data_IF_831353793975
#
_entry.id   IF_831353793975
#
_cell.length_a   1.000
_cell.length_b   1.000
_cell.length_c   1.000
_cell.angle_alpha   90.00
_cell.angle_beta   90.00
_cell.angle_gamma   90.00
#
_symmetry.space_group_name_H-M   'P 1'
#
loop_
_entity.id
_entity.type
_entity.pdbx_description
1 polymer ?
#
# COMPACT_ATOMS: atom_id res chain seq x y z
N UNK A 1 27.53 10.31 6.52
CA UNK A 1 28.18 9.97 5.30
C UNK A 1 28.01 9.60 4.02
N UNK A 2 26.93 8.45 3.61
CA UNK A 2 26.83 7.92 2.73
C UNK A 2 25.25 9.41 2.33
N UNK A 3 24.65 9.83 3.32
CA UNK A 3 23.63 10.86 2.84
C UNK A 3 24.36 11.87 2.32
N UNK A 4 25.45 12.41 2.89
CA UNK A 4 26.00 13.67 2.65
C UNK A 4 26.84 13.62 0.95
N UNK A 5 27.46 12.36 0.89
CA UNK A 5 27.74 11.69 -0.40
C UNK A 5 26.55 12.25 -1.65
N UNK A 6 25.57 11.98 -1.61
CA UNK A 6 24.35 11.76 -2.05
C UNK A 6 23.72 13.00 -2.62
N UNK A 7 24.24 14.50 -1.55
CA UNK A 7 24.44 15.56 -1.33
C UNK A 7 25.18 16.33 -2.31
N UNK A 8 26.63 15.74 -1.92
CA UNK A 8 27.61 16.16 -2.97
C UNK A 8 27.62 16.16 -4.37
N UNK A 9 27.02 14.83 -4.73
CA UNK A 9 26.79 15.06 -6.27
C UNK A 9 26.03 15.82 -7.29
N UNK A 10 25.15 17.07 -6.20
CA UNK A 10 23.90 17.32 -7.52
C UNK A 10 24.05 18.82 -7.78
N UNK A 11 25.13 18.99 -7.97
CA UNK A 11 24.56 20.84 -7.96
C UNK A 11 24.30 20.78 -10.08
N UNK A 12 24.97 19.21 -10.41
CA UNK A 12 24.05 19.55 -11.84
C UNK A 12 22.69 18.81 -12.30
N UNK A 13 22.36 18.34 -10.92
CA UNK A 13 20.61 17.34 -10.70
C UNK A 13 19.80 18.74 -10.91
N UNK A 14 19.67 19.33 -10.06
CA UNK A 14 18.83 20.87 -9.97
C UNK A 14 18.74 21.56 -11.33
N UNK A 15 20.12 21.90 -11.74
CA UNK A 15 20.50 22.53 -12.91
C UNK A 15 19.65 22.01 -14.18
N UNK A 16 20.10 20.86 -14.23
CA UNK A 16 19.14 19.94 -15.23
C UNK A 16 18.03 19.70 -14.98
N UNK A 17 17.22 19.22 -13.76
CA UNK A 17 15.83 19.05 -13.49
C UNK A 17 15.17 21.07 -14.34
N UNK A 18 15.60 22.01 -13.68
CA UNK A 18 15.63 23.20 -13.65
C UNK A 18 15.39 23.42 -15.43
N UNK A 19 16.62 23.27 -15.68
CA UNK A 19 16.78 23.36 -17.42
C UNK A 19 15.70 22.74 -18.14
N UNK A 20 15.66 21.79 -17.51
CA UNK A 20 14.43 20.76 -18.39
C UNK A 20 12.64 21.08 -18.56
N UNK A 21 13.06 21.58 -16.82
CA UNK A 21 11.20 22.03 -16.80
C UNK A 21 11.07 23.21 -17.75
N UNK A 22 12.14 24.51 -17.87
CA UNK A 22 11.49 25.49 -18.66
C UNK A 22 11.41 25.04 -20.35
N UNK A 23 11.84 23.66 -20.40
CA UNK A 23 11.76 23.33 -21.93
C UNK A 23 10.42 22.27 -22.53
N UNK A 24 10.29 21.72 -21.01
CA UNK A 24 9.60 20.76 -21.41
C UNK A 24 7.48 21.23 -21.47
N UNK A 25 7.13 22.77 -21.16
CA UNK A 25 6.29 22.96 -21.29
C UNK A 25 5.04 22.51 -20.14
N UNK A 26 3.47 23.66 -20.28
CA UNK A 26 2.85 23.26 -19.43
C UNK A 26 2.49 21.42 -18.69
N UNK A 27 2.87 20.78 -19.17
CA UNK A 27 2.35 19.23 -18.90
C UNK A 27 3.53 18.68 -18.03
N UNK A 28 4.81 19.51 -17.94
CA UNK A 28 5.99 19.09 -16.92
C UNK A 28 5.69 19.08 -15.67
N UNK A 29 4.33 20.10 -15.41
CA UNK A 29 3.96 20.71 -14.07
C UNK A 29 2.95 19.54 -13.02
N UNK A 30 1.99 18.47 -13.95
CA UNK A 30 1.78 17.44 -13.53
C UNK A 30 2.60 16.53 -13.41
N UNK A 31 3.18 16.44 -14.05
CA UNK A 31 4.24 15.19 -14.27
C UNK A 31 4.93 15.24 -12.89
N UNK A 32 5.06 16.19 -12.24
CA UNK A 32 5.91 16.60 -11.24
C UNK A 32 5.53 16.62 -10.31
N UNK A 33 4.08 16.77 -10.25
CA UNK A 33 3.38 16.70 -8.66
C UNK A 33 2.48 14.93 -9.11
N UNK A 34 2.75 14.16 -9.87
CA UNK A 34 2.51 12.93 -9.80
C UNK A 34 4.13 12.63 -8.97
N UNK A 35 4.96 12.64 -9.60
CA UNK A 35 6.48 12.23 -8.72
C UNK A 35 6.51 12.27 -7.19
N UNK A 36 6.00 13.77 -6.85
CA UNK A 36 5.88 13.55 -5.49
C UNK A 36 5.00 13.18 -4.69
N UNK A 37 3.91 13.05 -5.22
CA UNK A 37 2.95 12.33 -4.68
C UNK A 37 3.41 10.97 -4.70
N UNK A 38 3.92 10.33 -5.79
CA UNK A 38 4.10 9.23 -5.45
C UNK A 38 5.45 8.53 -4.81
N UNK A 39 6.00 9.23 -4.99
CA UNK A 39 7.37 9.05 -3.72
C UNK A 39 7.02 9.10 -2.45
N UNK A 40 6.05 10.27 -1.73
CA UNK A 40 5.38 10.43 -0.56
C UNK A 40 4.74 9.43 -0.21
N UNK A 41 3.99 8.60 -0.89
CA UNK A 41 3.14 7.37 -1.19
C UNK A 41 4.04 6.31 -0.74
N UNK A 42 4.71 6.41 -1.44
CA UNK A 42 5.47 4.82 -1.44
C UNK A 42 6.48 5.05 -0.04
N UNK A 43 6.70 6.30 0.77
CA UNK A 43 7.72 6.08 1.85
C UNK A 43 6.69 6.06 2.75
N UNK A 44 5.26 6.41 2.39
CA UNK A 44 4.11 6.40 3.89
C UNK A 44 3.94 4.86 3.72
N UNK A 45 3.77 4.35 2.47
CA UNK A 45 3.16 3.20 2.77
C UNK A 45 4.46 1.95 3.68
N UNK A 46 5.49 2.22 2.88
CA UNK A 46 6.97 1.84 3.40
C UNK A 46 7.35 1.65 4.39
N UNK A 47 6.96 3.07 5.30
CA UNK A 47 6.44 2.64 7.25
C UNK A 47 5.77 2.63 7.34
N UNK A 48 4.19 2.93 6.99
CA UNK A 48 2.70 1.97 7.73
C UNK A 48 2.43 0.23 7.43
N UNK A 49 3.29 -0.19 6.34
CA UNK A 49 3.36 -1.52 6.32
C UNK A 49 4.16 -2.55 6.72
N UNK A 50 4.89 -1.83 7.86
CA UNK A 50 5.70 -2.59 8.59
C UNK A 50 4.83 -3.53 9.44
N UNK A 51 5.85 -5.28 9.23
CA UNK A 51 4.86 -6.29 10.11
C UNK A 51 4.52 -5.96 11.81
N UNK A 52 5.88 -5.27 12.22
CA UNK A 52 5.29 -4.69 13.82
C UNK A 52 4.25 -4.06 13.67
N UNK A 53 3.68 -2.72 12.97
CA UNK A 53 2.80 -2.05 12.48
C UNK A 53 1.34 -2.55 13.30
N UNK A 54 1.32 -3.53 12.06
CA UNK A 54 0.04 -4.30 11.24
C UNK A 54 -0.61 -5.36 11.99
N UNK A 55 0.72 -6.53 12.40
CA UNK A 55 0.65 -7.83 12.72
C UNK A 55 2.01 -7.85 13.88
N UNK A 56 1.50 -7.42 15.33
CA UNK A 56 2.96 -7.50 16.12
C UNK A 56 3.07 -8.98 16.37
N UNK A 57 4.06 -9.50 15.94
CA UNK A 57 4.63 -10.57 16.76
C UNK A 57 4.32 -11.21 18.03
N UNK A 58 4.24 -10.36 18.99
CA UNK A 58 3.75 -10.64 19.94
C UNK A 58 2.15 -10.98 20.28
N UNK A 59 1.01 -10.66 19.61
CA UNK A 59 0.26 -10.97 19.41
C UNK A 59 -0.35 -12.62 18.32
N UNK A 60 0.72 -12.21 17.62
CA UNK A 60 0.96 -13.93 16.69
C UNK A 60 1.11 -14.95 17.75
N UNK A 61 2.32 -14.95 18.58
CA UNK A 61 2.67 -15.69 19.33
C UNK A 61 1.84 -15.83 20.45
N UNK A 62 1.21 -15.20 20.72
CA UNK A 62 0.10 -15.32 21.72
C UNK A 62 -0.88 -16.56 21.47
N UNK A 63 -1.26 -15.93 19.95
CA UNK A 63 -2.52 -16.82 19.76
C UNK A 63 -1.85 -18.27 19.36
N UNK A 64 -0.85 -18.16 18.81
CA UNK A 64 -0.01 -19.73 18.66
C UNK A 64 0.08 -20.32 19.88
N UNK A 65 0.89 -20.20 21.11
CA UNK A 65 1.06 -20.20 22.46
C UNK A 65 -0.18 -20.88 22.86
N UNK A 66 -1.33 -20.41 22.79
CA UNK A 66 -2.55 -20.76 23.67
C UNK A 66 -3.05 -22.07 22.83
N UNK A 67 -3.60 -22.89 23.78
CA UNK A 67 -3.86 -24.37 23.97
C UNK A 67 -5.40 -24.25 23.63
N UNK A 68 -5.62 -25.33 22.70
CA UNK A 68 -7.27 -25.51 22.70
C UNK A 68 -8.17 -25.31 23.52
N UNK A 69 -8.94 -24.85 24.07
CA UNK A 69 -9.81 -24.13 25.53
C UNK A 69 -9.30 -23.71 26.17
N UNK A 70 -7.86 -23.37 26.37
CA UNK A 70 -7.17 -22.09 26.81
C UNK A 70 -8.30 -20.70 26.97
N UNK A 71 -8.09 -20.57 28.44
CA UNK A 71 -8.85 -19.03 28.80
C UNK A 71 -8.39 -18.14 27.87
N UNK A 72 -8.60 -16.89 27.45
CA UNK A 72 -7.94 -15.83 26.68
C UNK A 72 -7.41 -14.47 27.14
N UNK A 73 -7.57 -14.92 28.59
CA UNK A 73 -7.03 -13.25 29.17
C UNK A 73 -5.87 -12.74 29.31
N UNK A 74 -4.84 -13.24 28.97
CA UNK A 74 -3.70 -12.65 27.99
C UNK A 74 -3.89 -12.31 27.05
N UNK A 75 -4.51 -13.16 26.24
CA UNK A 75 -4.69 -12.34 24.84
C UNK A 75 -5.10 -10.97 24.92
N UNK A 76 -6.81 -11.06 25.62
CA UNK A 76 -7.43 -9.85 25.39
C UNK A 76 -6.91 -8.53 26.38
N UNK A 77 -5.63 -8.51 27.41
CA UNK A 77 -4.78 -7.22 27.65
C UNK A 77 -4.02 -7.39 26.58
N UNK A 78 -3.05 -8.44 26.37
CA UNK A 78 -2.76 -7.61 25.00
C UNK A 78 -3.20 -6.99 23.81
N UNK A 79 -4.37 -7.16 23.64
CA UNK A 79 -4.58 -6.52 22.07
C UNK A 79 -5.37 -5.45 22.73
N UNK A 80 -6.16 -5.18 24.24
CA UNK A 80 -6.28 -3.85 24.48
C UNK A 80 -6.06 -2.92 24.39
N UNK A 81 -4.59 -2.31 24.20
CA UNK A 81 -3.75 -1.36 24.04
C UNK A 81 -3.13 -1.33 22.97
N UNK A 82 -3.80 -2.27 21.86
CA UNK A 82 -2.51 -2.19 20.92
C UNK A 82 -3.52 -1.63 19.78
N UNK A 83 -2.66 -0.93 18.57
CA UNK A 83 -3.72 0.12 17.59
C UNK A 83 -3.29 -0.96 16.30
N UNK A 84 -2.81 -2.21 16.43
CA UNK A 84 -2.72 -2.98 15.11
C UNK A 84 -4.12 -3.26 14.55
N UNK A 85 -3.61 -3.73 12.70
CA UNK A 85 -4.91 -4.21 12.62
C UNK A 85 -5.38 -5.58 13.05
N UNK A 86 -4.39 -6.20 13.28
CA UNK A 86 -4.71 -7.63 13.71
C UNK A 86 -5.41 -7.79 15.42
N UNK A 87 -4.45 -6.54 16.07
CA UNK A 87 -5.42 -6.61 17.46
C UNK A 87 -6.90 -6.26 17.59
N UNK A 88 -6.88 -5.24 16.21
CA UNK A 88 -8.50 -5.16 16.31
C UNK A 88 -9.17 -6.06 15.58
N UNK A 89 -8.82 -6.81 15.04
CA UNK A 89 -9.80 -8.25 14.60
C UNK A 89 -9.64 -9.02 15.74
N UNK A 90 -8.71 -9.23 16.37
CA UNK A 90 -8.74 -10.55 17.38
C UNK A 90 -9.43 -9.88 18.54
N UNK A 91 -9.66 -8.77 18.63
CA UNK A 91 -10.21 -8.22 19.77
C UNK A 91 -12.52 -7.87 20.09
N UNK A 92 -12.60 -8.28 18.18
CA UNK A 92 -13.55 -8.37 17.91
C UNK A 92 -14.19 -10.18 18.56
N UNK A 93 -12.98 -10.88 17.98
CA UNK A 93 -13.51 -11.89 18.08
C UNK A 93 -13.38 -12.73 19.10
N UNK A 94 -12.53 -12.24 20.67
CA UNK A 94 -13.11 -12.23 21.61
C UNK A 94 -14.18 -11.67 22.75
N UNK A 95 -14.67 -10.73 21.86
CA UNK A 95 -15.90 -10.21 22.32
C UNK A 95 -17.11 -11.00 22.31
N UNK A 96 -17.03 -11.26 20.91
CA UNK A 96 -18.11 -12.45 20.53
C UNK A 96 -18.32 -13.74 20.83
N UNK A 97 -17.18 -14.27 21.39
CA UNK A 97 -16.70 -15.75 21.81
C UNK A 97 -18.12 -16.16 22.79
N UNK A 98 -18.66 -15.10 23.58
CA UNK A 98 -20.50 -15.88 24.18
C UNK A 98 -21.19 -16.79 23.30
N UNK A 99 -21.50 -16.03 22.26
CA UNK A 99 -22.52 -16.54 20.77
C UNK A 99 -21.73 -17.85 20.47
N UNK A 100 -22.92 -18.00 19.12
CA UNK A 100 -22.15 -19.16 18.42
C UNK A 100 -21.37 -19.11 17.44
N UNK A 101 -20.91 -20.23 17.04
CA UNK A 101 -19.53 -20.12 16.13
C UNK A 101 -19.65 -19.20 14.76
N UNK A 102 -20.71 -19.85 14.47
CA UNK A 102 -20.98 -19.15 12.72
C UNK A 102 -21.02 -17.57 13.06
N UNK A 103 -21.86 -17.13 14.06
CA UNK A 103 -21.89 -15.54 14.38
C UNK A 103 -20.72 -14.76 14.43
N UNK A 104 -19.71 -15.79 15.50
CA UNK A 104 -18.96 -14.56 15.55
C UNK A 104 -17.65 -14.84 14.34
N UNK A 105 -17.73 -15.89 13.53
CA UNK A 105 -17.56 -16.14 12.71
C UNK A 105 -17.16 -15.07 11.39
N UNK A 106 -19.01 -14.66 10.87
CA UNK A 106 -19.43 -13.71 10.30
C UNK A 106 -19.35 -12.18 11.18
N UNK A 107 -19.49 -11.71 12.04
CA UNK A 107 -18.71 -10.14 12.28
C UNK A 107 -17.24 -10.55 12.65
N UNK A 108 -16.52 -11.25 12.74
CA UNK A 108 -14.86 -11.20 12.32
C UNK A 108 -14.60 -10.80 10.95
N UNK A 109 -15.27 -11.73 9.94
CA UNK A 109 -14.49 -11.50 8.71
C UNK A 109 -15.57 -10.00 8.33
N UNK A 110 -16.22 -9.63 8.54
CA UNK A 110 -16.95 -8.44 8.46
C UNK A 110 -15.74 -7.27 9.07
N UNK A 111 -15.03 -7.31 10.30
CA UNK A 111 -14.59 -6.31 10.78
C UNK A 111 -12.76 -6.24 9.84
N UNK A 112 -12.43 -7.60 9.81
CA UNK A 112 -11.24 -8.27 9.15
C UNK A 112 -11.16 -7.31 7.15
N UNK A 113 -12.12 -7.62 6.74
CA UNK A 113 -12.23 -6.74 5.46
C UNK A 113 -12.56 -5.53 5.17
N UNK A 114 -12.40 -4.79 6.89
CA UNK A 114 -12.66 -3.34 6.93
C UNK A 114 -11.06 -2.86 7.34
N UNK A 115 -10.59 -3.90 8.06
CA UNK A 115 -9.72 -3.40 8.51
C UNK A 115 -8.67 -3.50 7.44
N UNK A 116 -8.69 -4.49 6.04
CA UNK A 116 -7.50 -4.86 4.89
C UNK A 116 -8.24 -3.44 4.22
N UNK A 117 -9.48 -2.97 3.71
CA UNK A 117 -9.18 -1.64 3.06
C UNK A 117 -8.74 -0.34 3.45
N UNK A 118 -8.61 -0.64 5.26
CA UNK A 118 -7.75 0.37 5.89
C UNK A 118 -6.06 0.57 5.53
N UNK A 119 -5.58 -0.79 5.41
CA UNK A 119 -4.32 -1.01 4.85
C UNK A 119 -4.01 -0.78 3.58
N UNK A 120 -5.02 -1.12 2.38
CA UNK A 120 -5.22 -0.84 1.31
C UNK A 120 -4.97 0.70 1.20
N UNK A 121 -5.41 1.66 1.73
CA UNK A 121 -5.71 3.20 1.64
C UNK A 121 -4.30 3.64 1.31
N UNK A 122 -4.25 4.21 -0.12
CA UNK A 122 -3.00 5.33 -0.31
C UNK A 122 -2.26 3.96 -1.60
N UNK A 123 -2.83 2.79 -1.47
CA UNK A 123 -2.04 1.68 -2.92
C UNK A 123 -2.90 2.29 -4.24
N UNK A 124 -4.22 2.55 -4.11
CA UNK A 124 -4.77 3.00 -5.04
C UNK A 124 -4.49 4.55 -5.76
N UNK A 125 -3.33 5.50 -5.42
CA UNK A 125 -2.84 6.33 -5.42
C UNK A 125 -2.28 5.89 -6.02
N UNK A 126 -1.09 5.38 -6.17
CA UNK A 126 0.02 4.69 -7.39
C UNK A 126 -0.37 3.71 -7.99
N UNK A 127 -1.62 3.37 -8.07
CA UNK A 127 -1.95 2.78 -8.98
C UNK A 127 -2.93 3.67 -10.43
N UNK A 128 -3.43 4.54 -9.44
CA UNK A 128 -3.86 5.97 -10.60
C UNK A 128 -2.47 6.47 -11.13
N UNK A 129 -1.46 6.60 -10.63
CA UNK A 129 -0.73 7.45 -10.99
C UNK A 129 0.35 6.02 -11.96
N UNK A 130 0.42 5.43 -11.66
CA UNK A 130 1.32 4.16 -13.09
C UNK A 130 0.40 4.44 -14.12
N UNK A 131 -0.96 4.68 -14.38
CA UNK A 131 -1.58 4.59 -15.27
C UNK A 131 -1.62 6.02 -15.91
N UNK A 132 -1.73 7.23 -15.26
CA UNK A 132 -1.97 8.44 -15.72
C UNK A 132 -0.41 9.16 -16.12
N UNK A 133 0.93 8.78 -15.55
CA UNK A 133 2.22 9.04 -15.71
C UNK A 133 2.51 9.37 -16.86
N UNK A 134 2.20 8.00 -18.06
CA UNK A 134 2.79 7.65 -19.07
C UNK A 134 1.76 8.15 -20.21
N UNK A 135 0.42 8.56 -19.62
CA UNK A 135 -0.49 9.49 -20.41
C UNK A 135 -0.35 10.82 -20.81
N UNK A 136 0.34 11.07 -19.36
CA UNK A 136 0.51 12.81 -19.44
C UNK A 136 1.93 13.09 -20.20
N UNK A 137 2.75 12.09 -20.36
CA UNK A 137 4.22 12.18 -20.67
C UNK A 137 3.58 12.11 -22.35
N UNK A 138 3.03 11.28 -22.73
CA UNK A 138 2.30 11.31 -24.52
C UNK A 138 1.79 12.41 -25.02
N UNK A 139 0.86 13.16 -23.77
CA UNK A 139 -0.13 14.45 -24.13
C UNK A 139 1.22 15.36 -24.34
N UNK A 140 2.48 15.17 -23.39
CA UNK A 140 3.49 16.72 -23.80
C UNK A 140 3.90 16.49 -24.73
N UNK A 141 4.32 14.80 -25.18
CA UNK A 141 4.91 14.76 -26.57
C UNK A 141 4.22 15.75 -27.56
N UNK A 142 2.77 14.90 -28.05
CA UNK A 142 1.79 15.15 -28.61
C UNK A 142 1.82 16.64 -29.12
N UNK A 143 1.69 17.56 -28.11
CA UNK A 143 1.68 18.84 -27.88
C UNK A 143 2.55 19.19 -27.90
N UNK A 144 4.34 19.06 -27.73
CA UNK A 144 5.00 19.58 -28.16
C UNK A 144 5.61 19.08 -29.50
N UNK A 145 5.48 18.45 -30.66
CA UNK A 145 5.05 18.06 -31.84
C UNK A 145 4.27 19.08 -32.86
N UNK A 146 3.22 19.44 -32.23
CA UNK A 146 2.12 20.25 -32.67
C UNK A 146 2.98 21.62 -32.58
N UNK A 147 3.60 22.15 -31.44
CA UNK A 147 4.09 23.35 -31.65
C UNK A 147 5.35 23.49 -32.73
N UNK A 148 6.33 22.52 -32.16
CA UNK A 148 7.24 22.08 -33.51
C UNK A 148 6.46 22.32 -35.11
N UNK A 149 5.82 21.92 -35.30
CA UNK A 149 4.92 21.26 -36.87
C UNK A 149 4.07 22.96 -36.90
N UNK A 150 3.57 23.69 -35.93
CA UNK A 150 2.93 24.72 -36.57
C UNK A 150 3.71 25.79 -37.06
N UNK A 151 5.25 25.87 -37.11
CA UNK A 151 6.51 26.79 -36.54
C UNK A 151 7.00 26.54 -37.85
N UNK A 152 6.75 25.55 -38.96
CA UNK A 152 7.14 25.12 -40.41
C UNK A 152 6.91 25.95 -41.42
N UNK A 153 7.76 26.16 -41.59
CA UNK A 153 7.63 27.30 -43.30
C UNK A 153 7.28 28.58 -42.95
N UNK A 154 7.18 29.45 -41.39
CA UNK A 154 7.46 30.78 -41.02
C UNK A 154 8.60 31.32 -41.37
N UNK A 155 9.78 30.13 -41.74
CA UNK A 155 11.32 31.13 -41.82
C UNK A 155 12.35 29.86 -42.49
N UNK A 156 12.62 30.34 -44.40
CA UNK A 156 13.10 29.72 -44.96
C UNK A 156 14.63 30.02 -44.67
N UNK A 157 15.45 28.73 -44.30
CA UNK A 157 16.42 28.41 -43.87
C UNK A 157 17.03 27.25 -43.27
N UNK A 158 18.71 26.73 -43.62
CA UNK A 158 19.38 25.77 -42.96
C UNK A 158 18.82 25.73 -41.08
N UNK A 159 18.79 27.06 -40.48
CA UNK A 159 18.66 27.29 -39.05
C UNK A 159 17.22 26.16 -38.80
N UNK A 160 16.11 26.37 -39.66
CA UNK A 160 14.83 25.98 -39.59
C UNK A 160 15.22 23.81 -39.39
N UNK A 161 15.95 23.32 -39.61
CA UNK A 161 16.14 22.03 -39.71
C UNK A 161 16.61 21.74 -38.16
N UNK A 162 18.27 22.68 -37.41
CA UNK A 162 18.41 22.14 -36.21
C UNK A 162 16.89 22.58 -35.04
N UNK A 163 16.57 23.53 -35.36
CA UNK A 163 15.12 23.72 -34.76
C UNK A 163 14.35 22.80 -34.25
N UNK A 164 13.70 22.24 -35.46
CA UNK A 164 13.12 21.45 -35.26
C UNK A 164 13.49 20.12 -34.90
N UNK A 165 14.56 19.39 -34.24
CA UNK A 165 15.45 18.50 -34.41
C UNK A 165 15.24 18.58 -32.59
N UNK A 166 15.69 19.97 -32.20
CA UNK A 166 16.06 20.25 -31.24
C UNK A 166 14.28 20.01 -30.38
N UNK A 167 13.14 20.55 -31.25
CA UNK A 167 11.65 20.52 -30.52
C UNK A 167 11.74 19.25 -30.33
N UNK A 168 11.63 18.18 -31.05
CA UNK A 168 11.15 17.17 -31.28
C UNK A 168 11.83 16.54 -30.14
N UNK A 169 13.32 16.52 -29.67
CA UNK A 169 14.01 16.31 -28.77
C UNK A 169 13.19 17.16 -27.13
N UNK A 170 13.41 17.71 -27.60
CA UNK A 170 12.30 17.90 -26.35
C UNK A 170 10.55 18.34 -25.79
N UNK A 171 10.03 17.41 -26.90
CA UNK A 171 8.63 17.00 -27.10
C UNK A 171 8.99 15.46 -26.30
N UNK A 172 10.02 14.64 -26.61
CA UNK A 172 9.81 13.36 -26.31
C UNK A 172 10.08 13.15 -24.94
N UNK A 173 11.15 14.15 -24.48
CA UNK A 173 11.34 14.30 -22.60
C UNK A 173 10.35 13.76 -21.98
N UNK A 174 9.15 14.90 -22.58
CA UNK A 174 7.72 14.55 -21.59
C UNK A 174 7.51 13.08 -21.35
N UNK A 175 7.50 12.24 -22.27
CA UNK A 175 7.48 10.83 -22.34
C UNK A 175 8.36 10.19 -21.83
N UNK A 176 9.48 10.08 -21.92
CA UNK A 176 10.56 9.52 -20.94
C UNK A 176 10.32 9.74 -19.56
N UNK A 177 10.16 11.22 -19.09
CA UNK A 177 9.72 11.43 -18.07
C UNK A 177 8.32 11.09 -17.11
N UNK A 178 7.49 10.90 -17.90
CA UNK A 178 6.05 10.05 -17.66
C UNK A 178 6.47 8.06 -17.04
N UNK A 179 7.03 7.96 -18.50
CA UNK A 179 7.89 6.42 -17.97
C UNK A 179 8.70 6.40 -16.70
N UNK A 180 9.67 7.26 -16.43
CA UNK A 180 10.58 7.21 -15.32
C UNK A 180 9.91 7.68 -14.45
N UNK A 181 8.63 8.06 -13.86
CA UNK A 181 7.80 7.92 -13.15
C UNK A 181 7.10 6.74 -12.52
N UNK A 182 6.40 6.18 -13.65
CA UNK A 182 4.88 5.57 -14.04
C UNK A 182 6.07 4.23 -13.27
N UNK A 183 6.98 3.68 -13.77
CA UNK A 183 7.91 2.14 -14.12
C UNK A 183 8.29 2.10 -12.29
N UNK A 184 9.39 3.13 -11.50
CA UNK A 184 9.26 2.82 -9.87
C UNK A 184 8.02 2.84 -9.30
N UNK A 185 6.72 3.82 -9.59
CA UNK A 185 5.79 3.46 -9.24
C UNK A 185 5.17 2.09 -9.62
N UNK A 186 5.01 1.51 -10.13
CA UNK A 186 4.31 0.02 -10.60
C UNK A 186 5.23 -0.79 -9.91
N UNK A 187 6.40 -0.71 -9.92
CA UNK A 187 7.04 -1.75 -8.79
C UNK A 187 6.60 -1.52 -7.85
N UNK A 188 6.63 -0.37 -7.08
CA UNK A 188 6.03 0.14 -5.64
C UNK A 188 4.71 -0.26 -5.03
N UNK A 189 3.89 -0.44 -6.03
CA UNK A 189 2.26 -0.50 -6.48
C UNK A 189 2.13 -2.01 -6.08
N UNK A 190 2.84 -2.54 -6.80
CA UNK A 190 3.17 -4.17 -7.09
C UNK A 190 3.58 -5.10 -5.87
N UNK A 191 4.53 -4.21 -5.40
CA UNK A 191 5.29 -4.58 -4.02
C UNK A 191 4.12 -4.36 -2.88
N UNK A 192 3.38 -3.22 -2.57
CA UNK A 192 2.72 -2.61 -1.45
C UNK A 192 1.57 -3.75 -2.14
N UNK A 193 1.28 -3.96 -2.98
CA UNK A 193 -0.32 -4.83 -3.20
C UNK A 193 -0.39 -5.99 -2.36
N UNK A 194 0.95 -6.92 -3.08
CA UNK A 194 0.99 -8.25 -2.78
C UNK A 194 1.44 -8.22 -1.66
N UNK A 195 2.40 -7.32 -0.49
CA UNK A 195 2.76 -7.46 0.92
C UNK A 195 0.92 -7.48 1.67
N UNK A 196 0.08 -6.68 1.25
CA UNK A 196 -0.96 -6.45 1.87
C UNK A 196 -1.95 -7.55 1.83
N UNK A 197 -1.49 -7.90 0.64
CA UNK A 197 -2.58 -9.37 0.50
C UNK A 197 -2.06 -10.71 1.45
N UNK A 198 -0.90 -11.06 1.29
CA UNK A 198 -0.10 -11.57 1.85
C UNK A 198 -0.39 -11.66 3.73
N UNK A 199 -0.07 -10.31 4.23
CA UNK A 199 -0.73 -10.09 5.52
C UNK A 199 -2.26 -10.24 5.81
N UNK A 200 -3.13 -9.86 5.31
CA UNK A 200 -4.62 -9.88 5.00
C UNK A 200 -4.84 -11.62 5.44
N UNK A 201 -4.30 -12.17 4.60
CA UNK A 201 -4.05 -14.03 4.46
C UNK A 201 -3.76 -14.31 5.46
N UNK A 202 -2.72 -13.97 5.84
CA UNK A 202 -2.30 -14.08 7.51
C UNK A 202 -2.92 -13.80 8.57
N UNK A 203 -3.23 -12.69 8.89
CA UNK A 203 -4.47 -12.06 9.92
C UNK A 203 -5.58 -13.33 9.94
N UNK A 204 -6.06 -13.52 8.81
CA UNK A 204 -7.61 -14.31 8.34
C UNK A 204 -7.13 -15.72 9.29
N UNK A 205 -5.85 -16.42 8.86
CA UNK A 205 -5.80 -17.21 9.40
C UNK A 205 -5.36 -17.13 10.81
N UNK A 206 -4.70 -16.68 11.66
CA UNK A 206 -4.57 -16.35 12.91
C UNK A 206 -5.66 -16.20 13.70
N UNK A 207 -6.97 -15.41 13.24
CA UNK A 207 -8.11 -15.43 13.36
C UNK A 207 -8.81 -16.63 13.81
N UNK A 208 -9.01 -16.84 12.41
CA UNK A 208 -9.75 -18.37 12.09
C UNK A 208 -9.20 -19.71 13.38
N UNK A 209 -7.71 -19.67 13.44
CA UNK A 209 -7.14 -20.22 14.48
C UNK A 209 -7.59 -20.17 16.03
N UNK A 210 -7.60 -18.83 16.10
CA UNK A 210 -8.33 -18.27 17.30
C UNK A 210 -9.31 -18.69 17.83
N UNK A 211 -10.25 -18.74 16.96
CA UNK A 211 -11.74 -18.82 17.25
C UNK A 211 -12.02 -20.67 17.44
N UNK A 212 -11.23 -21.31 16.74
CA UNK A 212 -11.48 -22.85 16.60
C UNK A 212 -10.79 -23.46 17.71
N UNK A 213 -9.16 -22.63 18.74
CA UNK A 213 -9.04 -22.76 19.64
C UNK A 213 -10.09 -22.69 20.79
N UNK A 214 -10.80 -21.64 20.95
CA UNK A 214 -11.90 -20.90 21.86
C UNK A 214 -12.97 -22.10 21.72
N UNK A 215 -13.44 -22.15 20.58
CA UNK A 215 -15.01 -23.04 21.22
C UNK A 215 -14.76 -24.04 20.71
N UNK A 216 -13.30 -25.20 20.31
CA UNK A 216 -12.75 -26.17 20.80
C UNK A 216 -13.05 -26.43 22.69
N UNK A 217 -12.63 -25.78 23.14
CA UNK A 217 -12.65 -26.04 24.81
C UNK A 217 -14.08 -25.63 24.93
N UNK A 218 -15.07 -25.42 24.25
CA UNK A 218 -16.36 -25.19 24.97
C UNK A 218 -17.24 -26.79 24.41
N UNK A 219 -17.16 -27.16 23.46
CA UNK A 219 -17.81 -28.59 23.69
C UNK A 219 -16.88 -29.36 24.16
N UNK A 220 -15.97 -29.58 24.70
CA UNK A 220 -15.55 -30.43 24.74
C UNK A 220 -15.81 -30.09 26.92
N UNK A 221 -15.94 -28.99 27.39
CA UNK A 221 -16.29 -29.08 28.87
C UNK A 221 -18.19 -28.83 28.90
N UNK A 222 -18.97 -28.24 27.76
CA UNK A 222 -20.06 -28.63 27.86
C UNK A 222 -20.47 -30.49 27.55
N UNK A 223 -19.54 -31.37 27.17
CA UNK A 223 -20.05 -32.88 27.21
C UNK A 223 -19.49 -33.59 28.73
N UNK A 224 -18.34 -32.40 29.43
CA UNK A 224 -18.11 -33.08 30.65
C UNK A 224 -19.40 -32.39 31.62
N UNK A 225 -20.02 -31.10 31.17
CA UNK A 225 -20.88 -30.87 31.79
C UNK A 225 -22.74 -31.80 32.16
N UNK A 226 -22.78 -32.33 30.97
CA UNK A 226 -23.92 -33.04 30.63
C UNK A 226 -23.87 -34.98 31.34
N UNK A 227 -22.51 -35.22 31.77
CA UNK A 227 -22.03 -36.26 32.48
C UNK A 227 -21.60 -36.11 33.64
N UNK A 228 -21.94 -35.07 34.44
CA UNK A 228 -21.96 -35.52 35.48
C UNK A 228 -23.39 -35.82 36.11
N UNK A 229 -23.70 -37.43 37.22
CA UNK A 229 -24.33 -37.97 37.30
C UNK A 229 -25.32 -36.89 38.34
N UNK A 230 -26.43 -36.28 37.92
CA UNK A 230 -27.88 -35.57 39.03
C UNK A 230 -28.00 -36.83 39.92
N UNK A 231 -26.97 -37.19 40.99
CA UNK A 231 -27.04 -38.17 42.32
C UNK A 231 -26.37 -37.60 43.50
N UNK A 232 -27.30 -36.07 43.63
CA UNK A 232 -27.31 -36.36 45.53
C UNK A 232 -28.50 -34.94 44.88
N UNK A 233 -29.92 -34.96 45.26
CA UNK A 233 -30.63 -35.17 46.35
C UNK A 233 -32.03 -34.99 45.71
#
# INVERSE_FOLDING_TARGET
MIIAWIIAGTPGIVDVVFGFFARGGLFMWPLLACSIVSVTIMILRGLALRRKIVMPAAIEAEIERMAPGESPERLSRLVYHDPSSLARITRVALQHLRGPRSENVEVVQTRARHEMVRVERGLIILEIIVGIAPLLGLIGAVSGLVHVFSNLGLSSGASDTRQIALGIAEALNATVFGLSIAVPTLIGFTYFSRKVEVMSVEMETLVVELINKCYYGRAAREHKVSNIPTSVA
#
